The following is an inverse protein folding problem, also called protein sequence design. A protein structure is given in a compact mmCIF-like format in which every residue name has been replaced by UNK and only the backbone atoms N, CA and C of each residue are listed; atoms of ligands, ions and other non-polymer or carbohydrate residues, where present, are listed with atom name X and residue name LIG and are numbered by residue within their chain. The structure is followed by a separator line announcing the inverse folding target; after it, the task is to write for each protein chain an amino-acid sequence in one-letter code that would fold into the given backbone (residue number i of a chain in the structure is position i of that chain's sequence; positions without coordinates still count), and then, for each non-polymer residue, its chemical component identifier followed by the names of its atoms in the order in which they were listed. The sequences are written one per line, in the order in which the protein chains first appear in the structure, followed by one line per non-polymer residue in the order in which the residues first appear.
data_IF_528896079277
#
_entry.id   IF_528896079277
#
_cell.length_a   1.000
_cell.length_b   1.000
_cell.length_c   1.000
_cell.angle_alpha   90.00
_cell.angle_beta   90.00
_cell.angle_gamma   90.00
#
_symmetry.space_group_name_H-M   'P 1'
#
loop_
_entity.id
_entity.type
_entity.pdbx_description
1 polymer ?
#
# COMPACT_ATOMS: atom_id res chain seq x y z
N UNK A 1 -3.13 -14.75 15.28
CA UNK A 1 -4.16 -14.31 15.14
C UNK A 1 -3.40 -12.61 15.02
N UNK A 2 -3.64 -12.30 13.79
CA UNK A 2 -3.02 -10.32 13.16
C UNK A 2 -3.36 -10.44 12.28
N UNK A 3 -4.44 -10.34 11.86
CA UNK A 3 -5.04 -9.53 10.81
C UNK A 3 -5.10 -8.26 11.58
N UNK A 4 -4.01 -7.35 11.28
CA UNK A 4 -4.09 -6.05 11.88
C UNK A 4 -3.48 -5.43 10.77
N UNK A 5 -3.71 -3.90 10.71
CA UNK A 5 -3.21 -3.09 9.70
C UNK A 5 -1.95 -2.85 10.20
N UNK A 6 -0.88 -2.69 8.77
CA UNK A 6 0.73 -2.32 9.21
C UNK A 6 0.52 -1.01 8.18
N UNK A 7 1.77 -0.12 9.53
CA UNK A 7 2.12 0.91 8.69
C UNK A 7 3.63 1.24 8.66
N UNK A 8 3.99 2.16 8.03
CA UNK A 8 5.68 2.65 7.53
C UNK A 8 5.69 3.72 8.37
N UNK A 9 7.05 4.34 8.69
CA UNK A 9 7.37 5.76 8.63
C UNK A 9 8.16 5.99 7.90
N UNK A 10 8.15 6.66 6.52
CA UNK A 10 9.61 7.45 5.96
C UNK A 10 10.09 8.28 6.75
N UNK A 11 11.25 8.21 7.44
CA UNK A 11 12.32 9.20 8.04
C UNK A 11 12.31 10.38 7.12
N UNK A 12 12.94 10.24 5.75
CA UNK A 12 13.35 11.11 4.78
C UNK A 12 12.45 11.98 4.34
N UNK A 13 11.06 11.84 4.66
CA UNK A 13 9.88 12.81 4.11
C UNK A 13 9.27 13.39 5.73
N UNK A 14 9.52 13.06 6.75
CA UNK A 14 9.18 13.48 8.30
C UNK A 14 10.28 15.22 8.25
N UNK A 15 9.29 16.09 8.69
CA UNK A 15 10.02 17.17 9.15
C UNK A 15 9.57 17.54 10.49
N UNK A 16 9.36 16.45 11.52
CA UNK A 16 9.42 16.62 13.07
C UNK A 16 8.05 17.77 13.66
N UNK A 17 6.78 17.25 12.54
CA UNK A 17 5.47 18.08 13.13
C UNK A 17 4.99 17.51 14.43
N UNK A 18 5.41 16.39 14.75
CA UNK A 18 4.72 15.98 15.96
C UNK A 18 3.72 15.49 16.20
N UNK A 19 2.55 15.70 15.22
CA UNK A 19 0.94 15.29 14.85
C UNK A 19 1.09 13.84 15.14
N UNK A 20 1.86 13.13 14.73
CA UNK A 20 1.35 11.10 14.88
C UNK A 20 1.71 11.16 16.09
N UNK A 21 2.65 11.43 17.05
CA UNK A 21 2.47 10.76 18.44
C UNK A 21 1.08 11.56 19.50
N UNK A 22 0.94 12.69 19.04
CA UNK A 22 -0.19 13.58 19.62
C UNK A 22 -1.37 11.77 19.65
N UNK A 23 -1.61 11.93 18.32
CA UNK A 23 -2.74 10.93 18.20
C UNK A 23 -2.40 9.22 18.13
N UNK A 24 -1.24 8.71 18.20
CA UNK A 24 -1.16 7.62 18.24
C UNK A 24 0.31 7.15 19.26
N UNK A 25 0.64 7.70 20.94
CA UNK A 25 2.07 7.95 21.59
C UNK A 25 2.43 6.28 21.35
N UNK A 26 1.52 5.23 21.29
CA UNK A 26 2.13 4.00 21.50
C UNK A 26 2.79 3.76 20.50
N UNK A 27 2.65 4.51 19.31
CA UNK A 27 3.29 3.77 18.15
C UNK A 27 4.34 4.64 17.33
N UNK A 28 4.02 6.16 17.58
CA UNK A 28 5.16 7.14 17.30
C UNK A 28 5.78 7.67 18.76
N UNK A 29 7.34 7.37 18.66
CA UNK A 29 8.08 8.44 19.30
C UNK A 29 8.85 9.34 18.71
N UNK A 30 8.92 10.57 19.78
CA UNK A 30 9.73 11.83 18.77
C UNK A 30 11.43 11.83 19.92
N UNK A 31 12.45 11.93 19.43
CA UNK A 31 13.45 12.40 19.79
C UNK A 31 13.50 13.97 19.97
N UNK A 32 14.95 14.59 20.36
CA UNK A 32 15.12 15.39 20.93
C UNK A 32 14.56 16.89 20.20
N UNK A 33 14.88 16.70 18.89
CA UNK A 33 14.93 17.38 17.76
C UNK A 33 13.32 17.52 17.32
N UNK A 34 12.17 16.33 17.90
CA UNK A 34 11.11 16.34 17.46
C UNK A 34 10.78 15.48 16.22
N UNK A 35 11.85 14.40 15.50
CA UNK A 35 11.70 13.99 14.65
C UNK A 35 11.32 12.48 14.57
N UNK A 36 9.81 11.78 14.28
CA UNK A 36 9.52 10.60 14.67
C UNK A 36 10.09 9.62 14.25
N UNK A 37 10.25 8.41 15.03
CA UNK A 37 10.43 7.07 14.82
C UNK A 37 9.01 6.22 14.94
N UNK A 38 8.76 5.05 14.28
CA UNK A 38 8.40 4.07 14.84
C UNK A 38 8.39 3.12 15.59
N UNK A 39 7.83 2.91 16.70
CA UNK A 39 7.90 1.63 17.81
C UNK A 39 7.42 0.86 17.34
N UNK A 40 8.33 -0.90 17.06
CA UNK A 40 8.32 -1.87 16.99
C UNK A 40 8.34 -2.10 15.28
N UNK A 41 7.32 -2.76 15.23
CA UNK A 41 7.44 -3.49 13.20
C UNK A 41 6.24 -3.09 12.75
N UNK A 42 5.38 -1.79 13.32
CA UNK A 42 4.04 -1.31 12.41
C UNK A 42 2.94 -1.97 12.24
N UNK A 43 2.69 -3.63 12.94
CA UNK A 43 1.95 -3.84 13.27
C UNK A 43 1.07 -3.14 13.96
N UNK A 44 -0.30 -2.94 14.16
CA UNK A 44 -1.08 -2.07 14.63
C UNK A 44 -2.41 -2.84 14.88
N UNK A 45 -2.46 -2.90 16.50
CA UNK A 45 -3.60 -3.73 17.55
C UNK A 45 -5.19 -3.18 16.54
N UNK A 46 -6.11 -3.78 16.11
CA UNK A 46 -7.37 -3.47 15.84
C UNK A 46 -7.93 -2.21 16.46
N UNK A 47 -7.57 -2.26 18.05
CA UNK A 47 -8.33 -1.29 18.99
C UNK A 47 -7.75 0.45 18.53
N UNK A 48 -6.72 0.19 18.14
CA UNK A 48 -5.66 1.51 17.64
C UNK A 48 -5.63 1.62 15.92
N UNK A 49 -6.33 1.46 15.66
CA UNK A 49 -6.51 1.01 14.20
C UNK A 49 -6.72 2.89 14.33
N UNK A 50 -8.03 3.17 14.42
CA UNK A 50 -8.69 4.60 14.52
C UNK A 50 -7.86 6.22 14.76
N UNK A 51 -6.61 5.60 15.52
CA UNK A 51 -5.78 6.59 16.52
C UNK A 51 -4.85 6.48 15.17
N UNK A 52 -4.04 5.76 14.52
CA UNK A 52 -3.28 5.45 13.73
C UNK A 52 -3.64 5.98 12.61
N UNK A 53 -4.64 5.55 11.98
CA UNK A 53 -5.86 6.36 10.66
C UNK A 53 -5.36 7.56 11.23
N UNK A 54 -5.79 8.34 11.47
CA UNK A 54 -5.85 9.89 12.41
C UNK A 54 -4.68 10.42 11.96
N UNK A 55 -3.43 10.00 12.50
CA UNK A 55 -1.85 10.01 12.46
C UNK A 55 -1.43 9.86 11.01
N UNK A 56 -1.78 9.34 10.17
CA UNK A 56 -1.38 8.94 8.69
C UNK A 56 -2.05 10.38 8.09
N UNK A 57 -3.33 10.63 8.09
CA UNK A 57 -3.89 11.38 7.41
C UNK A 57 -3.78 13.16 7.84
N UNK A 58 -3.09 13.06 9.21
CA UNK A 58 -3.01 14.27 9.90
C UNK A 58 -1.38 14.90 9.83
N UNK A 59 -1.10 13.95 9.52
CA UNK A 59 0.59 14.37 9.03
C UNK A 59 0.80 14.66 7.36
N UNK A 60 0.78 16.46 6.82
CA UNK A 60 1.36 17.36 6.27
C UNK A 60 2.19 17.26 5.60
N UNK A 61 3.18 16.12 5.83
CA UNK A 61 4.29 15.70 4.46
C UNK A 61 3.77 14.13 4.10
N UNK A 62 3.04 13.76 5.05
CA UNK A 62 2.76 12.25 4.32
C UNK A 62 3.43 11.15 4.49
N UNK A 63 4.40 11.73 5.85
CA UNK A 63 5.58 10.68 6.11
C UNK A 63 4.86 9.25 6.72
N UNK A 64 3.93 8.82 7.13
CA UNK A 64 3.02 7.90 7.15
C UNK A 64 2.57 7.22 6.33
N UNK A 65 3.15 5.87 5.58
CA UNK A 65 2.31 4.94 4.98
C UNK A 65 1.37 3.52 5.08
N UNK A 66 0.44 3.64 4.50
CA UNK A 66 -0.02 2.42 4.96
C UNK A 66 0.11 1.04 4.25
N UNK A 67 0.52 -0.03 4.66
CA UNK A 67 1.05 -1.38 3.82
C UNK A 67 0.07 -2.27 3.71
N UNK A 68 -1.26 -2.08 3.93
CA UNK A 68 -2.34 -3.33 3.73
C UNK A 68 -2.86 -3.66 5.13
N UNK A 69 -3.48 -5.00 5.16
CA UNK A 69 -3.52 -5.35 6.71
C UNK A 69 -2.37 -7.12 6.48
N UNK A 70 -2.27 -7.18 7.45
CA UNK A 70 -0.89 -8.03 7.65
C UNK A 70 -1.81 -9.30 7.26
N UNK A 71 -1.34 -10.05 6.20
CA UNK A 71 -1.40 -11.51 5.79
C UNK A 71 -0.90 -12.47 6.80
N UNK A 72 -1.47 -13.68 7.59
CA UNK A 72 -0.33 -13.66 8.52
C UNK A 72 0.32 -14.85 7.41
N UNK A 73 1.37 -15.12 7.79
CA UNK A 73 2.81 -15.44 6.99
C UNK A 73 2.63 -17.21 7.20
N UNK A 74 1.35 -17.57 6.73
CA UNK A 74 0.83 -19.05 6.82
C UNK A 74 1.24 -19.70 5.79
N UNK A 75 1.95 -20.69 5.61
CA UNK A 75 2.12 -21.52 4.60
C UNK A 75 1.63 -21.76 3.19
N UNK A 76 3.03 -21.56 2.21
CA UNK A 76 2.72 -22.27 1.23
C UNK A 76 1.33 -22.47 0.27
N UNK A 77 0.77 -21.24 0.29
CA UNK A 77 -0.55 -21.46 -0.40
C UNK A 77 -0.08 -21.07 -1.58
N UNK A 78 0.44 -21.77 -2.98
CA UNK A 78 0.08 -21.63 -4.52
C UNK A 78 -0.45 -20.40 -4.64
N UNK A 79 0.51 -19.76 -5.45
CA UNK A 79 -0.19 -19.00 -6.25
C UNK A 79 -0.97 -19.45 -7.19
N UNK A 80 -2.12 -18.70 -7.35
CA UNK A 80 -3.34 -19.30 -8.47
C UNK A 80 -2.98 -19.09 -9.66
N UNK A 81 -2.43 -19.89 -10.73
CA UNK A 81 -1.97 -19.96 -12.14
C UNK A 81 -2.62 -18.60 -12.41
N UNK A 82 -2.35 -17.81 -12.93
CA UNK A 82 -2.54 -16.47 -13.62
C UNK A 82 -2.83 -17.66 -15.30
N UNK A 83 -4.24 -18.58 -15.01
CA UNK A 83 -4.41 -18.52 -16.90
C UNK A 83 -4.49 -17.42 -17.55
N UNK A 84 -3.42 -16.83 -18.01
CA UNK A 84 -3.46 -16.20 -19.19
C UNK A 84 -4.14 -16.33 -19.86
N UNK A 85 -5.26 -15.02 -19.80
CA UNK A 85 -6.59 -15.18 -21.00
C UNK A 85 -5.70 -15.38 -22.07
N UNK A 86 -6.76 -16.18 -23.36
CA UNK A 86 -6.00 -16.47 -24.62
C UNK A 86 -5.88 -15.42 -25.64
N UNK A 87 -4.79 -14.68 -25.69
CA UNK A 87 -5.02 -13.97 -26.40
C UNK A 87 -5.76 -14.39 -27.57
N UNK A 88 -6.92 -13.29 -28.50
CA UNK A 88 -7.62 -13.43 -29.39
C UNK A 88 -6.64 -14.08 -30.59
N UNK A 89 -7.00 -15.05 -31.15
CA UNK A 89 -6.22 -15.30 -32.27
C UNK A 89 -6.61 -14.62 -33.24
N UNK A 90 -5.95 -13.66 -34.31
CA UNK A 90 -6.63 -12.93 -35.27
C UNK A 90 -6.88 -13.86 -36.39
N UNK A 91 -7.83 -14.21 -36.81
CA UNK A 91 -8.42 -14.75 -37.90
C UNK A 91 -8.09 -13.80 -38.98
N UNK A 92 -6.99 -14.23 -39.14
CA UNK A 92 -6.56 -14.34 -41.09
C UNK A 92 -7.86 -15.05 -42.03
N UNK A 93 -9.10 -14.28 -42.09
CA UNK A 93 -9.87 -14.40 -43.50
C UNK A 93 -9.14 -13.62 -44.41
N UNK A 94 -8.38 -14.51 -45.37
CA UNK A 94 -7.47 -13.99 -46.48
C UNK A 94 -9.22 -13.70 -47.64
N UNK A 95 -8.14 -12.50 -48.55
CA UNK A 95 -9.34 -12.48 -49.75
C UNK A 95 -10.24 -12.03 -49.93
N UNK A 96 -11.05 -11.17 -49.81
CA UNK A 96 -11.20 -10.10 -51.27
C UNK A 96 -10.84 -9.02 -51.59
N UNK A 97 -9.86 -8.59 -52.32
CA UNK A 97 -9.47 -7.06 -52.99
C UNK A 97 -10.91 -6.71 -53.60
N UNK A 98 -11.52 -5.37 -53.07
CA UNK A 98 -11.75 -4.39 -53.96
C UNK A 98 -10.94 -3.36 -54.24
N UNK A 99 -10.50 -3.47 -55.63
CA UNK A 99 -9.92 -2.36 -56.38
C UNK A 99 -10.97 -1.56 -57.19
N UNK A 100 -11.45 -0.94 -56.54
CA UNK A 100 -12.20 0.33 -57.08
C UNK A 100 -12.27 1.68 -56.49
N UNK A 101 -11.31 2.01 -56.16
CA UNK A 101 -10.77 3.41 -55.99
C UNK A 101 -9.70 4.23 -56.58
N UNK A 102 -10.03 3.75 -58.17
CA UNK A 102 -9.48 4.75 -59.13
C UNK A 102 -10.95 5.25 -59.77
N UNK A 103 -10.95 6.74 -59.46
CA UNK A 103 -11.35 7.36 -60.56
C UNK A 103 -11.22 9.13 -59.64
#
# INVERSE_FOLDING_TARGET
MSDGLRIRLDRTLCDGFGICAKHAPGYFSLDDWGYASLIGDGTVAEKDRDAVMRALFDCPVHAIVYMGEHRPSGDGAAHPDVQESPEPDPKNNGSEAISEFVR
#
